data_IF_558563816518
#
_entry.id   IF_558563816518
#
_cell.length_a   1.000
_cell.length_b   1.000
_cell.length_c   1.000
_cell.angle_alpha   90.00
_cell.angle_beta   90.00
_cell.angle_gamma   90.00
#
_symmetry.space_group_name_H-M   'P 1'
#
loop_
_entity.id
_entity.type
_entity.pdbx_description
1 polymer ?
#
# COMPACT_ATOMS: atom_id res chain seq x y z
N UNK A 1 -53.68 -17.59 21.99
CA UNK A 1 -53.10 -16.58 21.95
C UNK A 1 -51.83 -17.28 21.65
N UNK A 2 -51.32 -17.07 20.54
CA UNK A 2 -49.84 -17.60 19.73
C UNK A 2 -48.72 -16.79 20.11
N UNK A 3 -47.47 -16.95 20.34
CA UNK A 3 -46.65 -16.10 20.18
C UNK A 3 -46.07 -15.93 18.73
N UNK A 4 -46.00 -14.40 18.46
CA UNK A 4 -45.33 -14.04 17.62
C UNK A 4 -43.96 -14.11 18.01
N UNK A 5 -43.15 -14.81 16.79
CA UNK A 5 -42.13 -14.83 16.86
C UNK A 5 -41.78 -13.87 15.74
N UNK A 6 -40.99 -12.94 16.50
CA UNK A 6 -39.78 -11.92 16.18
C UNK A 6 -38.86 -12.63 15.45
N UNK A 7 -38.77 -12.84 14.23
CA UNK A 7 -38.12 -12.94 13.26
C UNK A 7 -36.59 -11.85 13.48
N UNK A 8 -35.56 -11.59 13.72
CA UNK A 8 -34.41 -10.88 13.96
C UNK A 8 -34.36 -11.03 12.40
N UNK A 9 -34.43 -9.70 11.67
CA UNK A 9 -33.70 -9.30 10.61
C UNK A 9 -32.38 -9.76 10.79
N UNK A 10 -31.55 -10.09 9.46
CA UNK A 10 -29.76 -10.51 9.78
C UNK A 10 -29.61 -8.56 9.44
N UNK A 11 -28.97 -8.23 10.22
CA UNK A 11 -28.64 -6.89 10.17
C UNK A 11 -27.78 -6.23 8.89
N UNK A 12 -28.16 -5.35 8.26
CA UNK A 12 -27.37 -5.38 6.71
C UNK A 12 -25.61 -5.20 7.01
N UNK A 13 -24.85 -6.30 6.46
CA UNK A 13 -23.23 -6.53 6.84
C UNK A 13 -23.23 -5.12 5.79
N UNK A 14 -22.70 -3.51 5.60
CA UNK A 14 -22.42 -2.51 5.31
C UNK A 14 -21.55 -3.07 4.20
N UNK A 15 -21.48 -3.81 3.08
CA UNK A 15 -20.74 -3.97 2.00
C UNK A 15 -19.20 -3.05 1.87
N UNK A 16 -19.94 -2.07 1.64
CA UNK A 16 -18.87 -0.73 1.73
C UNK A 16 -17.42 -0.98 2.58
N UNK A 17 -18.08 -1.24 4.05
CA UNK A 17 -16.87 -1.26 4.98
C UNK A 17 -15.58 -2.17 4.57
N UNK A 18 -15.74 -3.35 4.52
CA UNK A 18 -15.33 -4.50 4.00
C UNK A 18 -14.83 -4.54 3.30
N UNK A 19 -14.98 -4.00 1.45
CA UNK A 19 -14.57 -3.79 0.57
C UNK A 19 -13.43 -2.63 0.81
N UNK A 20 -13.99 -1.48 1.69
CA UNK A 20 -12.88 -0.66 2.20
C UNK A 20 -11.75 -0.87 2.62
N UNK A 21 -11.76 -1.63 3.70
CA UNK A 21 -10.90 -2.78 4.53
C UNK A 21 -10.03 -3.67 3.37
N UNK A 22 -10.65 -4.26 2.45
CA UNK A 22 -10.23 -4.99 1.53
C UNK A 22 -9.02 -4.22 0.78
N UNK A 23 -9.61 -3.28 0.31
CA UNK A 23 -9.24 -2.59 -0.73
C UNK A 23 -7.81 -1.81 -0.21
N UNK A 24 -7.92 -0.99 1.25
CA UNK A 24 -6.75 -1.00 2.13
C UNK A 24 -5.52 -1.85 2.27
N UNK A 25 -5.85 -3.03 2.67
CA UNK A 25 -5.19 -4.39 2.77
C UNK A 25 -4.41 -4.44 1.43
N UNK A 26 -4.95 -4.55 0.05
CA UNK A 26 -4.21 -5.03 -1.42
C UNK A 26 -3.24 -3.15 -1.19
N UNK A 27 -3.66 -1.86 -1.24
CA UNK A 27 -2.71 -0.99 -0.66
C UNK A 27 -1.46 -0.77 -0.28
N UNK A 28 -1.46 -1.88 0.99
CA UNK A 28 -0.79 -2.06 1.76
C UNK A 28 0.28 -3.09 1.52
N UNK A 29 0.02 -3.95 0.68
CA UNK A 29 0.75 -4.81 0.29
C UNK A 29 1.52 -4.49 -0.64
N UNK A 30 1.04 -3.88 -1.65
CA UNK A 30 1.72 -3.19 -2.97
C UNK A 30 2.79 -2.25 -2.39
N UNK A 31 2.13 -1.59 -0.93
CA UNK A 31 3.66 -0.44 -0.69
C UNK A 31 4.57 -0.69 -0.11
N UNK A 32 4.20 -2.31 0.35
CA UNK A 32 5.18 -3.04 1.52
C UNK A 32 6.36 -3.66 0.00
N UNK A 33 5.46 -4.00 -1.44
CA UNK A 33 6.28 -4.88 -2.33
C UNK A 33 7.33 -3.11 -3.10
N UNK A 34 7.10 -2.60 -2.52
CA UNK A 34 7.78 -1.39 -3.48
C UNK A 34 8.29 -1.06 -2.71
N UNK A 35 8.44 -0.85 -1.57
CA UNK A 35 9.59 -0.37 -0.25
C UNK A 35 10.66 -1.31 -0.28
N UNK A 36 10.32 -2.61 -0.28
CA UNK A 36 11.30 -3.41 -0.69
C UNK A 36 12.56 -3.64 -2.02
N UNK A 37 11.44 -3.61 -3.34
CA UNK A 37 12.19 -3.47 -4.44
C UNK A 37 12.98 -2.48 -4.37
N UNK A 38 12.22 -0.85 -4.01
CA UNK A 38 13.56 0.19 -3.39
C UNK A 38 14.79 0.01 -3.10
N UNK A 39 14.63 -0.85 -2.00
CA UNK A 39 15.93 -1.25 -1.08
C UNK A 39 16.85 -2.25 -2.11
N UNK A 40 16.01 -3.13 -3.03
CA UNK A 40 16.76 -3.77 -3.50
C UNK A 40 17.19 -2.76 -4.79
N UNK A 41 16.70 -1.96 -5.33
CA UNK A 41 17.30 -1.01 -6.48
C UNK A 41 18.40 -0.05 -5.98
N UNK A 42 18.18 0.17 -4.51
CA UNK A 42 19.80 1.02 -3.72
C UNK A 42 20.69 0.19 -3.91
N UNK A 43 20.64 -1.11 -4.06
CA UNK A 43 21.79 -2.32 -4.18
C UNK A 43 22.91 -1.33 -5.78
N UNK A 44 22.29 -1.45 -6.80
CA UNK A 44 22.96 -0.98 -7.90
C UNK A 44 22.84 0.10 -7.93
N UNK A 45 22.23 1.29 -7.67
CA UNK A 45 23.26 2.70 -6.79
C UNK A 45 24.61 2.35 -6.16
N UNK A 46 24.62 1.25 -5.43
CA UNK A 46 25.59 1.31 -4.47
C UNK A 46 26.73 1.23 -5.12
N UNK A 47 26.53 0.10 -6.13
CA UNK A 47 27.47 -0.76 -7.12
C UNK A 47 28.04 0.02 -7.88
N UNK A 48 27.54 1.04 -8.59
CA UNK A 48 27.18 1.86 -9.13
C UNK A 48 28.43 3.18 -9.10
N UNK A 49 28.45 3.73 -7.46
CA UNK A 49 28.95 4.38 -6.78
C UNK A 49 30.53 3.75 -6.20
N UNK A 50 30.39 2.08 -6.16
CA UNK A 50 31.94 1.87 -5.97
C UNK A 50 32.28 1.49 -6.80
N UNK A 51 31.90 1.73 -8.28
CA UNK A 51 32.84 1.62 -9.43
C UNK A 51 33.08 2.87 -10.31
N UNK A 52 33.04 3.69 -9.20
CA UNK A 52 33.34 5.19 -9.98
C UNK A 52 32.54 5.67 -11.15
N UNK A 53 31.24 5.29 -11.40
CA UNK A 53 30.04 5.34 -12.39
C UNK A 53 28.85 6.46 -12.11
N UNK A 54 29.35 7.68 -11.55
CA UNK A 54 28.36 8.66 -11.13
C UNK A 54 26.88 8.82 -11.59
N UNK A 55 26.77 8.52 -13.14
CA UNK A 55 25.49 8.66 -13.56
C UNK A 55 24.96 7.60 -13.79
N UNK A 56 25.32 6.08 -13.75
CA UNK A 56 24.49 5.15 -12.84
C UNK A 56 23.83 5.15 -11.79
N UNK A 57 24.98 5.69 -10.50
CA UNK A 57 24.27 5.84 -9.72
C UNK A 57 23.17 7.08 -9.61
N UNK A 58 23.15 7.90 -9.85
CA UNK A 58 22.07 8.64 -10.01
C UNK A 58 21.07 8.24 -10.94
N UNK A 59 21.14 7.53 -12.10
CA UNK A 59 20.09 7.16 -12.48
C UNK A 59 19.08 5.53 -11.41
N UNK A 60 20.20 4.71 -11.03
CA UNK A 60 19.67 4.09 -10.06
C UNK A 60 18.80 4.76 -8.93
N UNK A 61 19.40 5.91 -7.97
CA UNK A 61 18.65 6.70 -7.38
C UNK A 61 17.44 7.19 -7.59
N UNK A 62 17.20 7.64 -8.79
CA UNK A 62 15.67 8.38 -9.45
C UNK A 62 14.97 7.13 -9.63
N UNK A 63 15.56 5.74 -9.82
CA UNK A 63 14.52 4.85 -9.80
C UNK A 63 14.17 4.46 -8.43
N UNK A 64 14.99 4.44 -7.65
CA UNK A 64 14.38 4.03 -6.39
C UNK A 64 13.93 5.13 -5.70
N UNK A 65 13.83 5.92 -5.97
CA UNK A 65 12.71 7.50 -5.46
C UNK A 65 11.07 6.83 -6.19
N UNK A 66 11.37 6.79 -7.53
CA UNK A 66 9.99 6.53 -8.25
C UNK A 66 9.24 5.35 -7.14
N UNK A 67 10.07 4.18 -6.73
CA UNK A 67 8.99 3.38 -5.99
C UNK A 67 8.86 3.52 -4.46
N UNK A 68 9.70 4.61 -4.08
CA UNK A 68 9.46 4.57 -2.49
C UNK A 68 8.04 6.03 -2.96
N UNK A 69 8.46 6.79 -3.88
CA UNK A 69 7.33 7.43 -4.12
C UNK A 69 5.98 7.06 -4.24
N UNK A 70 5.63 5.67 -5.05
CA UNK A 70 4.85 4.74 -5.72
C UNK A 70 4.34 4.27 -4.46
N UNK A 71 5.24 3.78 -3.43
CA UNK A 71 5.11 2.81 -2.25
C UNK A 71 3.63 4.05 -0.97
N UNK A 72 4.78 4.92 -0.56
CA UNK A 72 3.91 6.20 -0.23
C UNK A 72 2.29 6.60 -0.89
N UNK A 73 2.47 6.66 -1.71
CA UNK A 73 0.87 7.05 -2.58
C UNK A 73 -0.03 6.07 -2.18
N UNK A 74 0.73 4.84 -2.18
CA UNK A 74 -0.31 3.27 -1.90
C UNK A 74 -0.89 3.66 -0.22
N UNK A 75 0.41 4.12 0.48
CA UNK A 75 0.31 3.98 1.88
C UNK A 75 -0.95 4.74 2.20
N UNK A 76 -0.64 5.90 1.91
CA UNK A 76 -1.87 7.41 1.63
C UNK A 76 -3.37 7.00 1.42
N UNK A 77 -3.49 6.50 0.21
CA UNK A 77 -4.70 5.63 0.26
C UNK A 77 -5.06 4.46 0.56
N UNK A 78 -4.45 3.94 1.36
CA UNK A 78 -4.80 2.70 2.35
C UNK A 78 -4.98 3.20 3.39
N UNK A 79 -4.68 4.58 4.23
CA UNK A 79 -4.97 5.58 4.86
C UNK A 79 -6.27 6.13 5.07
N UNK A 80 -6.51 6.79 3.65
CA UNK A 80 -8.00 7.32 3.99
C UNK A 80 -9.39 5.96 3.27
N UNK A 81 -8.41 5.31 2.62
CA UNK A 81 -9.50 3.90 2.99
C UNK A 81 -10.09 3.39 4.36
N UNK A 82 -9.52 3.36 4.84
CA UNK A 82 -9.11 3.28 6.46
C UNK A 82 -9.70 4.30 7.86
N UNK A 83 -9.67 5.44 6.78
CA UNK A 83 -9.96 7.15 8.12
C UNK A 83 -9.00 7.27 9.10
N UNK A 84 -7.71 6.66 8.41
CA UNK A 84 -6.40 6.99 9.38
C UNK A 84 -6.22 8.39 8.70
N UNK A 85 -6.11 9.03 7.62
CA UNK A 85 -5.83 10.40 6.95
C UNK A 85 -7.51 10.49 6.29
N UNK A 86 -7.78 12.09 6.21
CA UNK A 86 -8.30 12.81 5.59
C UNK A 86 -8.62 13.03 3.76
#
# INVERSE_FOLDING_TARGET
MTPTMQSRAPAPALPNVQARIRRAGIMQAQADTLFVEAERIERFRSACAASNNPDGAAIWQRIANAYRTEAEACVFEADKLVGARP
#
